data_IF_197449301128
#
_entry.id   IF_197449301128
#
_cell.length_a   1.000
_cell.length_b   1.000
_cell.length_c   1.000
_cell.angle_alpha   90.00
_cell.angle_beta   90.00
_cell.angle_gamma   90.00
#
_symmetry.space_group_name_H-M   'P 1'
#
loop_
_entity.id
_entity.type
_entity.pdbx_description
1 polymer ?
#
# COMPACT_ATOMS: atom_id res chain seq x y z
N UNK A 1 -63.02 1.73 -19.10
CA UNK A 1 -63.96 1.92 -18.35
C UNK A 1 -64.45 1.04 -17.60
N UNK A 2 -64.28 1.17 -16.21
CA UNK A 2 -64.73 0.24 -15.26
C UNK A 2 -64.51 0.79 -13.91
N UNK A 3 -65.90 1.04 -13.08
CA UNK A 3 -65.41 1.55 -11.49
C UNK A 3 -65.18 1.34 -9.99
N UNK A 4 -64.90 2.01 -8.95
CA UNK A 4 -65.19 1.62 -7.60
C UNK A 4 -64.22 0.95 -7.00
N UNK A 5 -63.40 1.27 -5.32
CA UNK A 5 -64.45 2.11 -4.79
C UNK A 5 -63.77 2.80 -3.67
N UNK A 6 -64.24 3.42 -2.61
CA UNK A 6 -63.47 4.47 -1.41
C UNK A 6 -63.50 3.52 -0.41
N UNK A 7 -62.30 4.23 0.17
CA UNK A 7 -63.17 4.73 1.60
C UNK A 7 -61.41 4.58 2.83
N UNK A 8 -61.17 6.15 3.44
CA UNK A 8 -60.93 6.44 4.79
C UNK A 8 -59.69 5.74 5.59
N UNK A 9 -59.08 6.79 6.20
CA UNK A 9 -58.84 7.43 7.12
C UNK A 9 -57.55 8.23 8.07
N UNK A 10 -58.33 9.83 7.63
CA UNK A 10 -58.31 10.74 9.07
C UNK A 10 -56.66 10.72 9.96
N UNK A 11 -56.45 11.91 9.66
CA UNK A 11 -55.12 12.80 9.91
C UNK A 11 -55.45 13.31 11.10
N UNK A 12 -54.50 12.93 12.17
CA UNK A 12 -54.76 13.76 13.49
C UNK A 12 -53.34 14.16 13.99
N UNK A 13 -53.41 15.84 13.96
CA UNK A 13 -52.19 16.40 14.39
C UNK A 13 -52.04 16.49 15.79
N UNK A 14 -50.88 16.72 16.47
CA UNK A 14 -51.14 17.32 17.93
C UNK A 14 -50.21 18.43 18.08
N UNK A 15 -50.71 19.66 18.46
CA UNK A 15 -50.47 20.36 19.52
C UNK A 15 -49.20 20.53 19.94
N UNK A 16 -48.20 22.00 19.74
CA UNK A 16 -47.03 22.84 20.24
C UNK A 16 -47.57 22.48 22.02
N UNK A 17 -46.71 22.55 22.94
CA UNK A 17 -46.17 22.47 23.88
C UNK A 17 -45.04 23.02 24.48
N UNK A 18 -44.63 23.77 25.00
CA UNK A 18 -43.23 24.30 25.54
C UNK A 18 -42.98 23.67 27.08
N UNK A 19 -41.41 23.05 26.77
CA UNK A 19 -40.88 23.01 28.66
C UNK A 19 -39.12 23.09 28.34
N UNK A 20 -38.80 23.51 29.41
CA UNK A 20 -36.74 23.82 29.21
C UNK A 20 -36.76 22.40 29.76
N UNK A 21 -35.52 21.69 29.23
CA UNK A 21 -34.76 20.98 30.08
C UNK A 21 -33.10 21.12 29.28
N UNK A 22 -32.70 21.55 30.83
CA UNK A 22 -30.97 21.57 30.90
C UNK A 22 -29.78 20.72 29.46
N UNK A 23 -29.29 21.57 29.70
CA UNK A 23 -27.54 21.29 28.68
C UNK A 23 -26.79 19.62 29.84
N UNK A 24 -26.69 18.79 28.82
CA UNK A 24 -25.81 17.95 29.19
C UNK A 24 -24.89 17.97 28.47
N UNK A 25 -23.88 18.31 28.61
CA UNK A 25 -22.40 17.92 27.53
C UNK A 25 -21.75 16.69 28.62
N UNK A 26 -21.86 15.58 27.34
CA UNK A 26 -21.16 14.49 27.63
C UNK A 26 -20.44 13.46 26.59
N UNK A 27 -18.96 13.35 26.95
CA UNK A 27 -18.17 12.64 25.82
C UNK A 27 -18.08 12.93 24.48
N UNK A 28 -16.91 14.07 24.20
CA UNK A 28 -15.98 13.34 23.18
C UNK A 28 -15.83 11.88 23.04
N UNK A 29 -15.98 11.19 22.25
CA UNK A 29 -15.97 9.40 21.88
C UNK A 29 -13.76 10.15 21.41
N UNK A 30 -13.21 10.08 22.10
CA UNK A 30 -12.28 9.71 22.02
C UNK A 30 -10.94 8.30 21.74
N UNK A 31 -11.74 8.10 19.95
CA UNK A 31 -11.08 6.60 19.58
C UNK A 31 -10.31 6.75 20.42
N UNK A 32 -9.88 5.59 20.92
CA UNK A 32 -8.33 5.07 21.77
C UNK A 32 -7.29 5.38 20.38
N UNK A 33 -6.55 6.21 20.54
CA UNK A 33 -5.55 6.37 19.60
C UNK A 33 -4.45 5.18 19.85
N UNK A 34 -4.17 4.39 19.86
CA UNK A 34 -3.07 3.25 20.08
C UNK A 34 -1.92 3.82 19.41
N UNK A 35 -1.21 4.16 20.55
CA UNK A 35 0.20 4.93 20.31
C UNK A 35 1.16 3.98 20.82
N UNK A 36 1.19 3.02 20.04
CA UNK A 36 2.40 2.21 19.36
C UNK A 36 2.93 2.69 18.91
N UNK A 37 3.61 3.10 18.76
CA UNK A 37 5.06 3.85 17.85
C UNK A 37 5.49 3.00 17.50
N UNK A 38 5.08 2.17 16.96
CA UNK A 38 5.95 0.99 15.51
C UNK A 38 7.20 1.42 15.37
N UNK A 39 8.42 0.69 15.48
CA UNK A 39 9.85 1.05 14.93
C UNK A 39 9.84 1.29 13.75
N UNK A 40 9.92 2.00 13.27
CA UNK A 40 10.63 2.66 12.07
C UNK A 40 11.83 3.10 12.07
N UNK A 41 13.08 3.22 10.64
CA UNK A 41 13.74 3.78 10.44
C UNK A 41 13.81 4.77 9.44
N UNK A 42 14.04 5.55 9.68
CA UNK A 42 14.59 7.08 8.78
C UNK A 42 15.88 7.18 8.05
N UNK A 43 16.06 7.04 6.89
CA UNK A 43 17.00 6.33 5.86
C UNK A 43 17.46 7.90 5.16
N UNK A 44 18.43 8.36 5.65
CA UNK A 44 18.54 9.46 4.56
C UNK A 44 19.74 9.26 3.52
N UNK A 45 19.36 9.56 2.42
CA UNK A 45 20.42 9.16 1.21
C UNK A 45 21.32 10.37 1.05
N UNK A 46 22.48 9.99 0.38
CA UNK A 46 23.14 11.41 -0.35
C UNK A 46 22.86 12.54 -1.12
N UNK A 47 21.40 12.22 -1.59
CA UNK A 47 21.07 13.16 -1.79
C UNK A 47 19.87 14.40 -1.34
N UNK A 48 19.70 13.90 -0.22
CA UNK A 48 18.65 15.04 1.23
C UNK A 48 17.63 13.58 1.87
N UNK A 49 17.21 13.03 0.42
CA UNK A 49 15.87 12.43 0.38
C UNK A 49 15.81 11.24 1.95
N UNK A 50 14.71 11.29 1.99
CA UNK A 50 14.53 10.49 3.55
C UNK A 50 13.74 9.09 3.26
N UNK A 51 14.29 8.20 3.08
CA UNK A 51 13.89 6.12 2.83
C UNK A 51 13.29 6.49 4.26
N UNK A 52 11.77 6.22 4.79
CA UNK A 52 11.29 5.15 6.28
C UNK A 52 10.93 3.85 5.32
N UNK A 53 11.59 3.00 6.73
CA UNK A 53 11.31 1.80 6.98
C UNK A 53 10.57 1.10 7.63
N UNK A 54 9.55 0.26 7.69
CA UNK A 54 8.55 0.27 8.56
C UNK A 54 8.61 -1.45 8.97
N UNK A 55 9.11 -2.18 9.42
CA UNK A 55 8.41 -3.47 9.95
C UNK A 55 7.54 -3.67 10.43
N UNK A 56 6.12 -4.49 9.13
CA UNK A 56 4.73 -4.65 9.69
C UNK A 56 4.68 -5.81 10.42
N UNK A 57 4.81 -6.57 9.95
CA UNK A 57 5.17 -8.14 10.59
C UNK A 57 6.12 -8.30 9.91
N UNK A 58 6.37 -10.29 10.72
CA UNK A 58 7.34 -10.92 9.94
C UNK A 58 7.87 -11.14 8.85
N UNK A 59 6.73 -10.73 7.81
CA UNK A 59 6.97 -10.89 6.27
C UNK A 59 6.71 -9.58 5.52
N UNK A 60 6.86 -8.70 6.00
CA UNK A 60 6.17 -7.34 5.50
C UNK A 60 6.60 -6.20 6.08
N UNK A 61 7.35 -5.25 5.20
CA UNK A 61 7.73 -4.30 5.31
C UNK A 61 7.73 -2.98 4.00
N UNK A 62 7.24 -2.06 4.95
CA UNK A 62 6.32 -0.62 4.23
C UNK A 62 7.86 0.43 3.87
N UNK A 63 8.21 0.53 2.79
CA UNK A 63 9.06 1.42 2.47
C UNK A 63 8.50 3.04 1.30
N UNK A 64 8.98 3.79 2.40
CA UNK A 64 8.26 5.19 1.92
C UNK A 64 9.50 5.98 1.55
N UNK A 65 9.13 7.10 0.83
CA UNK A 65 10.17 7.87 -0.04
C UNK A 65 9.96 9.20 -0.08
N UNK A 66 10.45 10.11 0.83
CA UNK A 66 10.07 11.63 0.90
C UNK A 66 11.21 12.71 0.89
N UNK A 67 11.37 13.78 -0.19
CA UNK A 67 12.12 14.51 0.28
C UNK A 67 12.03 15.56 1.36
N UNK A 68 11.35 15.74 1.99
CA UNK A 68 11.25 16.48 2.92
C UNK A 68 11.17 15.65 4.48
N UNK A 69 11.14 14.39 4.18
CA UNK A 69 10.88 13.84 5.80
C UNK A 69 9.56 14.02 6.42
N UNK A 70 8.34 14.55 5.51
CA UNK A 70 7.07 14.36 6.03
C UNK A 70 6.64 13.22 5.81
N UNK A 71 6.11 12.27 6.98
CA UNK A 71 5.42 10.80 6.69
C UNK A 71 4.12 11.18 7.39
N UNK A 72 3.07 12.13 6.52
CA UNK A 72 1.91 11.92 6.99
C UNK A 72 1.09 11.01 7.23
N UNK A 73 0.16 10.47 7.65
CA UNK A 73 -0.34 9.21 7.58
C UNK A 73 -1.72 9.35 6.34
N UNK A 74 -0.91 7.98 6.11
CA UNK A 74 -1.89 7.39 4.06
C UNK A 74 -3.29 7.34 4.03
N UNK A 75 -3.72 8.05 3.66
CA UNK A 75 -5.19 7.94 3.45
C UNK A 75 -5.99 6.57 3.90
N UNK A 76 -5.39 5.45 2.95
CA UNK A 76 -5.42 4.25 3.08
C UNK A 76 -5.63 3.57 4.34
N UNK A 77 -5.31 3.92 5.20
CA UNK A 77 -4.30 3.50 6.50
C UNK A 77 -5.43 4.48 7.56
N UNK A 78 -5.76 5.58 7.91
CA UNK A 78 -6.66 6.93 8.45
C UNK A 78 -8.25 5.79 7.81
N UNK A 79 -8.37 5.84 6.58
CA UNK A 79 -10.22 5.16 6.71
C UNK A 79 -9.90 3.31 6.90
N UNK A 80 -8.90 2.89 7.56
CA UNK A 80 -9.22 1.38 7.93
C UNK A 80 -9.05 0.49 6.41
N UNK A 81 -8.76 0.80 5.41
CA UNK A 81 -8.12 -0.05 4.43
C UNK A 81 -7.39 -0.96 4.29
N UNK A 82 -6.08 -0.30 4.87
CA UNK A 82 -4.98 -1.10 5.07
C UNK A 82 -4.98 -0.91 6.65
N UNK A 83 -4.67 -2.34 7.67
CA UNK A 83 -4.48 -2.28 8.91
C UNK A 83 -3.22 -1.93 9.50
N UNK A 84 -3.45 -1.15 10.42
CA UNK A 84 -2.01 -0.68 11.20
C UNK A 84 -2.42 -1.42 12.71
N UNK A 85 -3.26 -2.30 12.71
CA UNK A 85 -2.98 -3.04 13.87
C UNK A 85 -2.34 -4.52 13.74
N UNK A 86 -1.16 -4.71 14.25
CA UNK A 86 -0.63 -5.90 13.86
C UNK A 86 0.25 -6.07 15.44
N UNK A 87 -0.04 -7.36 15.51
CA UNK A 87 0.58 -7.98 17.00
C UNK A 87 2.53 -7.94 17.00
N UNK A 88 3.20 -7.31 17.87
CA UNK A 88 4.44 -7.26 18.18
C UNK A 88 5.46 -8.64 17.43
N UNK A 89 6.44 -8.29 17.16
CA UNK A 89 7.35 -9.69 16.90
C UNK A 89 8.46 -8.97 16.70
N UNK A 90 9.36 -9.55 16.64
CA UNK A 90 10.99 -9.74 17.13
C UNK A 90 11.58 -9.29 15.41
N UNK A 91 12.34 -7.81 15.61
CA UNK A 91 13.16 -7.17 14.34
C UNK A 91 14.45 -7.01 14.46
N UNK A 92 15.30 -7.59 14.43
CA UNK A 92 16.84 -6.93 14.33
C UNK A 92 17.09 -5.98 13.30
N UNK A 93 17.93 -4.92 14.17
CA UNK A 93 18.26 -3.54 12.81
C UNK A 93 20.04 -3.98 13.11
N UNK A 94 20.38 -3.92 11.69
CA UNK A 94 21.96 -4.19 11.49
C UNK A 94 22.41 -2.84 10.58
N UNK A 95 23.10 -1.83 11.09
CA UNK A 95 23.21 -0.71 10.64
C UNK A 95 25.13 -0.37 10.07
N UNK A 96 25.29 -0.66 9.59
CA UNK A 96 27.06 -0.58 8.77
C UNK A 96 27.12 1.40 7.95
N UNK A 97 28.30 1.32 7.99
CA UNK A 97 28.39 2.81 7.29
C UNK A 97 27.46 2.84 5.88
N UNK A 98 27.30 1.76 4.97
CA UNK A 98 26.78 1.91 3.74
C UNK A 98 25.26 1.23 3.85
N UNK A 99 24.90 0.25 4.84
CA UNK A 99 23.58 0.00 4.40
C UNK A 99 22.26 -0.09 6.16
N UNK A 100 21.26 -0.35 6.13
CA UNK A 100 20.82 -0.17 7.04
C UNK A 100 19.90 -1.64 6.82
N UNK A 101 19.75 -2.72 7.93
CA UNK A 101 19.12 -4.05 7.41
C UNK A 101 18.15 -4.56 8.33
N UNK A 102 17.09 -4.36 8.02
CA UNK A 102 16.09 -5.57 9.01
C UNK A 102 15.68 -6.68 8.89
N UNK A 103 15.65 -7.36 9.73
CA UNK A 103 15.61 -9.03 9.90
C UNK A 103 14.78 -9.54 10.58
N UNK A 104 13.70 -10.27 10.42
CA UNK A 104 12.65 -11.33 11.29
C UNK A 104 12.96 -12.27 10.86
N UNK A 105 12.31 -13.65 11.60
CA UNK A 105 12.18 -14.72 11.04
C UNK A 105 11.83 -15.27 9.82
N UNK A 106 11.57 -14.12 8.72
CA UNK A 106 10.75 -14.99 7.80
C UNK A 106 11.52 -14.47 6.48
N UNK A 107 11.95 -12.80 6.71
CA UNK A 107 12.70 -12.01 5.84
C UNK A 107 13.59 -11.24 5.63
N UNK A 108 14.19 -10.21 4.86
CA UNK A 108 14.84 -9.77 5.43
C UNK A 108 14.99 -8.87 4.38
N UNK A 109 14.89 -7.16 5.12
CA UNK A 109 15.27 -6.02 3.84
C UNK A 109 16.64 -5.01 4.61
N UNK A 110 17.40 -5.63 3.23
CA UNK A 110 18.41 -4.39 3.34
C UNK A 110 18.60 -3.20 2.25
N UNK A 111 18.95 -1.85 3.34
CA UNK A 111 18.65 -0.92 2.39
C UNK A 111 20.14 0.32 2.02
N UNK A 112 20.41 0.40 0.87
CA UNK A 112 21.61 1.08 0.97
C UNK A 112 21.31 2.40 1.15
N UNK A 113 22.76 3.14 2.01
CA UNK A 113 22.16 4.48 2.21
C UNK A 113 22.79 5.73 1.41
N UNK A 114 23.40 5.06 0.05
CA UNK A 114 23.95 6.19 -0.64
C UNK A 114 23.04 6.79 -1.97
N UNK A 115 21.75 5.56 -1.91
CA UNK A 115 20.60 5.74 -3.14
C UNK A 115 19.44 4.90 -3.00
N UNK A 116 19.37 4.31 -1.68
CA UNK A 116 18.53 3.68 -1.33
C UNK A 116 17.72 2.70 -2.04
N UNK A 117 18.42 2.19 -2.81
CA UNK A 117 18.54 0.53 -3.29
C UNK A 117 18.35 -0.29 -2.37
N UNK A 118 17.24 -0.94 -2.44
CA UNK A 118 16.80 -2.20 -1.45
C UNK A 118 17.07 -3.06 -2.05
N UNK A 119 17.21 -4.69 -0.98
CA UNK A 119 17.34 -5.97 -1.61
C UNK A 119 16.43 -6.76 -0.59
N UNK A 120 15.77 -7.40 -0.79
CA UNK A 120 14.85 -8.11 -0.31
C UNK A 120 14.91 -9.71 -0.54
N UNK A 121 14.71 -10.06 0.73
CA UNK A 121 15.33 -11.71 0.83
C UNK A 121 13.92 -12.29 1.41
N UNK A 122 13.75 -13.70 1.34
CA UNK A 122 13.78 -14.79 2.43
C UNK A 122 14.31 -15.29 3.49
N UNK A 123 14.21 -15.93 4.61
CA UNK A 123 14.72 -16.75 5.14
C UNK A 123 16.09 -17.33 5.44
N UNK A 124 15.71 -18.10 3.62
CA UNK A 124 16.51 -18.90 3.28
C UNK A 124 18.46 -17.88 2.94
N UNK A 125 17.82 -16.06 2.78
CA UNK A 125 19.03 -15.35 2.46
C UNK A 125 18.65 -15.54 1.10
N UNK A 126 17.91 -16.06 0.32
CA UNK A 126 17.66 -16.07 -1.33
C UNK A 126 17.08 -14.52 -1.55
N UNK A 127 17.80 -14.07 -2.52
CA UNK A 127 16.94 -12.49 -3.17
C UNK A 127 15.51 -12.93 -4.01
N UNK A 128 14.45 -12.32 -2.89
CA UNK A 128 13.08 -12.21 -3.80
C UNK A 128 13.47 -11.25 -4.77
N UNK A 129 13.41 -9.87 -4.51
CA UNK A 129 13.44 -8.91 -5.46
C UNK A 129 14.18 -7.87 -4.94
N UNK A 130 14.70 -6.84 -6.07
CA UNK A 130 15.72 -5.84 -6.19
C UNK A 130 15.73 -4.68 -6.74
N UNK A 131 15.52 -3.86 -5.91
CA UNK A 131 15.09 -2.75 -7.07
C UNK A 131 16.56 -2.49 -8.24
N UNK A 132 15.98 -2.31 -9.40
CA UNK A 132 16.99 -2.06 -10.50
C UNK A 132 17.32 -0.52 -10.54
N UNK A 133 16.71 0.48 -10.03
CA UNK A 133 17.28 1.62 -10.07
C UNK A 133 16.68 2.30 -8.72
N UNK A 134 17.63 3.55 -8.48
CA UNK A 134 17.35 4.08 -7.79
C UNK A 134 15.33 4.80 -7.23
N UNK A 135 14.84 4.31 -6.24
CA UNK A 135 14.01 4.80 -6.05
C UNK A 135 13.85 6.73 -5.94
N UNK A 136 12.43 7.30 -6.84
CA UNK A 136 12.51 8.98 -6.96
C UNK A 136 10.89 9.29 -6.51
N UNK A 137 10.87 10.12 -5.68
CA UNK A 137 9.87 10.51 -4.60
C UNK A 137 9.96 11.87 -4.68
N UNK A 138 9.17 12.90 -5.45
CA UNK A 138 8.88 14.24 -6.00
C UNK A 138 8.27 14.76 -5.76
N UNK A 139 7.90 15.89 -4.85
CA UNK A 139 6.38 16.90 -4.40
C UNK A 139 5.61 17.01 -5.86
N UNK A 140 5.89 17.37 -6.19
CA UNK A 140 5.52 18.35 -7.36
C UNK A 140 5.32 17.18 -8.90
N UNK A 141 6.17 16.20 -9.05
CA UNK A 141 6.64 15.14 -10.41
C UNK A 141 6.19 13.79 -9.61
N UNK A 142 6.16 13.38 -8.70
CA UNK A 142 5.08 12.32 -8.19
C UNK A 142 6.27 11.25 -8.36
N UNK A 143 6.50 10.24 -7.95
CA UNK A 143 7.10 9.06 -7.96
C UNK A 143 7.61 8.08 -9.25
N UNK A 144 8.98 7.26 -8.76
CA UNK A 144 9.46 5.83 -9.78
C UNK A 144 9.84 4.81 -8.92
N UNK A 145 9.66 3.63 -8.78
CA UNK A 145 10.03 2.88 -8.48
C UNK A 145 10.43 1.39 -9.52
N UNK A 146 11.31 1.01 -10.18
CA UNK A 146 12.11 -0.01 -10.42
C UNK A 146 12.50 -1.25 -9.72
N UNK A 147 11.86 -2.69 -10.06
CA UNK A 147 12.50 -3.34 -9.82
C UNK A 147 13.09 -4.52 -10.60
N UNK A 148 13.70 -5.36 -10.33
CA UNK A 148 14.42 -6.31 -11.35
C UNK A 148 13.59 -7.32 -11.21
N UNK A 149 13.06 -8.25 -12.58
CA UNK A 149 12.51 -9.03 -12.87
C UNK A 149 13.29 -10.21 -13.11
N UNK A 150 13.00 -11.22 -12.24
CA UNK A 150 13.99 -12.57 -12.94
C UNK A 150 13.52 -13.70 -14.17
N UNK A 151 14.27 -13.96 -15.00
CA UNK A 151 13.57 -14.53 -15.77
C UNK A 151 12.69 -15.96 -15.31
N UNK A 152 11.61 -15.92 -16.57
CA UNK A 152 10.38 -17.08 -16.76
C UNK A 152 9.18 -16.65 -15.34
N UNK A 153 9.61 -15.35 -14.13
CA UNK A 153 8.95 -15.28 -13.14
C UNK A 153 7.89 -14.30 -13.95
N UNK A 154 6.20 -15.44 -13.31
CA UNK A 154 5.27 -14.78 -13.66
C UNK A 154 4.58 -14.18 -12.52
N UNK A 155 3.57 -13.18 -12.98
CA UNK A 155 3.44 -11.69 -12.50
C UNK A 155 1.78 -12.22 -12.59
N UNK A 156 0.82 -11.52 -10.71
CA UNK A 156 -0.81 -11.71 -10.78
C UNK A 156 -1.25 -10.80 -10.36
N UNK A 157 -2.22 -10.81 -9.65
CA UNK A 157 -2.54 -9.48 -9.31
C UNK A 157 -3.24 -7.82 -10.32
N UNK A 158 -3.55 -6.66 -9.78
CA UNK A 158 -3.74 -5.67 -9.87
C UNK A 158 -5.46 -5.68 -9.98
N UNK A 159 -6.36 -6.27 -9.43
CA UNK A 159 -7.85 -6.68 -9.60
C UNK A 159 -8.10 -6.64 -11.24
N UNK A 160 -9.43 -6.22 -11.40
CA UNK A 160 -9.99 -6.14 -12.47
C UNK A 160 -9.52 -5.06 -13.06
N UNK A 161 -8.03 -5.19 -13.94
CA UNK A 161 -7.50 -4.03 -14.51
C UNK A 161 -7.74 -4.76 -16.10
N UNK A 162 -7.59 -5.76 -16.11
CA UNK A 162 -8.05 -6.00 -17.78
C UNK A 162 -8.66 -7.29 -17.27
N UNK A 163 -9.09 -7.20 -18.95
CA UNK A 163 -10.04 -8.63 -18.93
C UNK A 163 -9.14 -9.94 -20.00
N UNK A 164 -8.37 -9.43 -20.81
CA UNK A 164 -7.82 -10.16 -21.70
C UNK A 164 -6.65 -10.96 -21.07
N UNK A 165 -6.06 -11.21 -19.65
CA UNK A 165 -4.80 -11.56 -18.98
C UNK A 165 -5.03 -11.84 -17.73
N UNK A 166 -4.73 -12.76 -17.41
CA UNK A 166 -4.65 -13.11 -15.74
C UNK A 166 -3.21 -12.79 -15.78
N UNK A 167 -2.30 -13.18 -16.25
CA UNK A 167 -1.05 -13.05 -16.08
C UNK A 167 -0.71 -11.61 -16.69
N UNK A 168 0.23 -10.86 -15.58
CA UNK A 168 0.46 -9.68 -16.48
C UNK A 168 2.04 -9.17 -16.59
N UNK A 169 3.23 -10.35 -16.97
CA UNK A 169 3.91 -10.14 -17.33
C UNK A 169 4.15 -9.65 -18.87
N UNK A 170 5.19 -8.51 -19.54
CA UNK A 170 5.12 -7.63 -20.63
C UNK A 170 3.80 -7.39 -20.80
N UNK A 171 2.69 -6.61 -19.63
CA UNK A 171 1.82 -5.79 -20.22
C UNK A 171 1.89 -4.69 -18.91
N UNK A 172 1.73 -3.58 -19.10
CA UNK A 172 1.47 -2.26 -19.20
C UNK A 172 0.09 -1.83 -19.06
N UNK A 173 -0.65 -0.92 -18.30
CA UNK A 173 -0.99 -0.49 -18.06
C UNK A 173 -1.55 1.01 -17.14
N UNK A 174 -2.41 1.75 -17.23
CA UNK A 174 -2.49 3.15 -15.84
C UNK A 174 -3.98 2.51 -15.07
N UNK A 175 -3.19 2.13 -14.17
CA UNK A 175 -4.34 2.30 -12.60
C UNK A 175 -5.24 3.49 -12.47
N UNK A 176 -6.58 3.02 -12.66
CA UNK A 176 -7.48 3.70 -13.18
C UNK A 176 -8.62 3.12 -13.35
N UNK A 177 -10.17 3.89 -12.26
CA UNK A 177 -11.37 3.26 -13.15
C UNK A 177 -11.52 3.66 -14.62
N UNK A 178 -12.04 2.64 -15.26
CA UNK A 178 -12.37 2.74 -16.63
C UNK A 178 -13.38 1.76 -16.95
N UNK A 179 -15.08 2.61 -17.39
CA UNK A 179 -15.67 2.00 -17.68
C UNK A 179 -15.64 0.99 -19.04
N UNK A 180 -16.08 -0.55 -18.76
CA UNK A 180 -16.15 -1.76 -19.54
C UNK A 180 -14.67 -2.27 -19.33
N UNK A 181 -13.70 -1.52 -18.97
CA UNK A 181 -11.62 -2.71 -19.32
C UNK A 181 -11.36 -2.57 -17.46
N UNK A 182 -11.48 -1.63 -17.05
CA UNK A 182 -11.18 -1.64 -15.38
C UNK A 182 -11.97 -1.51 -14.17
N UNK A 183 -13.14 -1.64 -13.82
CA UNK A 183 -13.81 -1.84 -12.82
C UNK A 183 -13.05 -1.63 -11.48
N UNK A 184 -12.61 -2.32 -10.72
CA UNK A 184 -11.73 -2.78 -9.47
C UNK A 184 -10.04 -2.69 -9.29
N UNK A 185 -9.53 -1.82 -10.18
CA UNK A 185 -8.53 -1.92 -10.33
C UNK A 185 -7.57 -2.35 -8.80
N UNK A 186 -6.74 -2.61 -8.15
CA UNK A 186 -6.38 -3.27 -7.12
C UNK A 186 -5.02 -3.19 -7.26
N UNK A 187 -4.11 -2.19 -6.32
CA UNK A 187 -2.33 -1.76 -6.54
C UNK A 187 -1.57 -2.89 -5.63
N UNK A 188 -1.90 -4.54 -5.76
CA UNK A 188 -1.52 -5.17 -5.12
C UNK A 188 -0.93 -6.41 -6.37
N UNK A 189 0.21 -7.10 -6.59
CA UNK A 189 1.16 -7.47 -7.71
C UNK A 189 1.90 -8.25 -6.46
N UNK A 190 1.86 -9.75 -7.36
CA UNK A 190 2.67 -10.72 -6.58
C UNK A 190 2.98 -11.63 -8.11
N UNK A 191 4.01 -12.43 -7.27
CA UNK A 191 4.62 -13.12 -8.27
C UNK A 191 5.17 -14.26 -7.68
N UNK A 192 5.41 -14.91 -8.75
CA UNK A 192 6.03 -16.53 -8.57
C UNK A 192 7.42 -16.41 -7.54
N UNK A 193 7.69 -15.40 -7.92
CA UNK A 193 9.13 -15.19 -7.23
C UNK A 193 9.48 -15.45 -5.50
N UNK A 194 7.98 -15.32 -5.22
CA UNK A 194 8.01 -15.66 -3.77
C UNK A 194 7.73 -13.75 -2.77
N UNK A 195 7.49 -13.20 -3.99
CA UNK A 195 7.47 -11.61 -3.01
C UNK A 195 5.77 -10.85 -3.79
N UNK A 196 5.18 -10.36 -2.98
CA UNK A 196 3.96 -9.48 -4.09
C UNK A 196 4.78 -7.77 -3.06
N UNK A 197 3.98 -6.79 -4.29
CA UNK A 197 4.19 -5.65 -4.02
C UNK A 197 2.81 -4.92 -3.77
N UNK A 198 2.37 -4.05 -2.66
CA UNK A 198 1.07 -3.21 -2.59
C UNK A 198 1.09 -2.05 -2.41
N UNK A 199 0.99 -1.35 -3.93
CA UNK A 199 1.28 0.30 -3.54
C UNK A 199 0.37 1.11 -3.11
N UNK A 200 0.58 1.86 -1.76
CA UNK A 200 -0.08 2.66 -1.24
C UNK A 200 -0.46 3.84 -1.23
N UNK A 201 -1.69 3.91 -2.88
CA UNK A 201 -1.75 5.12 -2.90
C UNK A 201 -3.30 5.36 -4.12
N UNK A 202 -4.03 5.68 -3.45
CA UNK A 202 -5.31 6.28 -4.54
C UNK A 202 -5.21 7.09 -5.50
N UNK A 203 -4.07 7.91 -5.79
CA UNK A 203 -3.93 8.07 -6.94
C UNK A 203 -3.93 7.65 -8.11
N UNK A 204 -4.11 8.12 -9.24
CA UNK A 204 -3.90 7.31 -10.50
C UNK A 204 -2.28 6.98 -10.81
N UNK A 205 -1.48 6.41 -11.40
CA UNK A 205 -0.35 5.72 -11.82
C UNK A 205 -0.65 4.53 -12.56
N UNK A 206 1.06 4.45 -13.07
CA UNK A 206 1.07 3.51 -14.10
C UNK A 206 1.91 2.42 -13.64
N UNK A 207 1.43 1.14 -14.08
CA UNK A 207 2.41 -0.32 -14.13
C UNK A 207 3.20 -0.65 -15.65
N UNK A 208 4.28 -0.98 -15.29
CA UNK A 208 5.09 -1.48 -16.53
C UNK A 208 5.74 -2.77 -15.81
N UNK A 209 4.87 -3.83 -16.30
CA UNK A 209 5.57 -5.06 -15.96
C UNK A 209 6.37 -5.78 -16.83
N UNK A 210 7.29 -5.50 -17.29
CA UNK A 210 8.01 -6.18 -18.58
C UNK A 210 7.61 -5.80 -20.04
N UNK A 211 6.73 -4.98 -19.79
CA UNK A 211 6.23 -4.69 -21.49
C UNK A 211 7.49 -3.25 -22.57
N UNK A 212 7.64 -2.18 -21.70
CA UNK A 212 9.22 -1.88 -22.51
C UNK A 212 10.57 -1.97 -22.30
N UNK A 213 10.62 -2.98 -20.88
CA UNK A 213 11.85 -3.53 -20.51
C UNK A 213 11.84 -4.81 -19.57
N UNK A 214 12.02 -6.11 -20.26
CA UNK A 214 11.40 -7.75 -19.59
C UNK A 214 12.16 -8.17 -18.70
N UNK A 215 13.34 -7.02 -18.31
CA UNK A 215 14.15 -7.86 -16.82
C UNK A 215 13.92 -6.45 -16.07
N UNK A 216 12.21 -5.42 -16.04
CA UNK A 216 12.35 -4.53 -15.49
C UNK A 216 10.51 -4.50 -15.02
N UNK A 217 10.63 -4.43 -13.54
CA UNK A 217 9.19 -3.85 -13.43
C UNK A 217 9.14 -2.38 -12.53
N UNK A 218 8.28 -1.68 -13.58
CA UNK A 218 8.32 -0.61 -12.81
C UNK A 218 6.80 0.43 -12.08
N UNK A 219 7.19 0.90 -11.36
CA UNK A 219 5.40 1.74 -11.11
C UNK A 219 6.09 2.90 -11.10
N UNK A 220 5.29 4.15 -11.49
CA UNK A 220 4.96 5.47 -11.71
C UNK A 220 4.05 6.50 -11.90
N UNK A 221 4.01 7.62 -10.78
CA UNK A 221 3.25 8.47 -11.29
C UNK A 221 3.40 10.06 -10.99
N UNK A 222 1.97 10.88 -11.91
CA UNK A 222 3.01 11.89 -11.75
C UNK A 222 2.69 13.19 -10.50
N UNK A 223 1.79 12.21 -9.42
CA UNK A 223 1.44 13.22 -8.45
C UNK A 223 1.81 11.79 -6.89
N UNK A 224 1.95 12.12 -5.86
CA UNK A 224 1.78 11.24 -4.78
C UNK A 224 3.12 11.11 -4.37
N UNK A 225 3.78 10.95 -2.78
CA UNK A 225 4.56 9.89 -2.90
C UNK A 225 4.91 8.56 -2.83
N UNK A 226 5.93 7.91 -2.94
CA UNK A 226 6.24 6.71 -3.46
C UNK A 226 6.16 6.31 -1.78
N UNK A 227 4.85 5.02 -1.56
CA UNK A 227 4.83 4.18 0.08
C UNK A 227 4.34 3.24 -0.80
N UNK A 228 4.56 1.93 -0.64
CA UNK A 228 5.14 0.24 -0.84
C UNK A 228 5.39 -0.78 -0.05
N UNK A 229 3.98 -1.61 0.08
CA UNK A 229 4.76 -2.99 1.12
C UNK A 229 4.96 -3.56 0.65
N UNK A 230 6.35 -4.40 0.81
CA UNK A 230 7.15 -5.76 -0.14
C UNK A 230 6.37 -6.75 1.33
N UNK A 231 5.81 -7.62 -0.18
CA UNK A 231 5.27 -9.39 1.24
C UNK A 231 5.95 -10.64 0.53
N UNK A 232 6.81 -11.18 1.78
CA UNK A 232 7.49 -12.23 1.50
C UNK A 232 6.77 -13.26 1.41
N UNK A 233 6.51 -14.28 0.32
CA UNK A 233 5.83 -15.69 0.92
C UNK A 233 6.59 -16.80 0.10
N UNK A 234 6.26 -17.56 0.42
CA UNK A 234 6.66 -19.13 -0.35
C UNK A 234 6.09 -19.28 -2.06
N UNK A 235 4.58 -19.03 -1.69
CA UNK A 235 3.45 -19.18 -2.66
C UNK A 235 2.42 -18.49 -2.86
N UNK A 236 2.29 -18.30 -4.04
CA UNK A 236 0.96 -17.06 -4.37
C UNK A 236 -0.10 -16.96 -2.76
N UNK A 237 -1.08 -18.65 -2.63
CA UNK A 237 -1.14 -18.22 -1.47
C UNK A 237 -0.65 -17.67 -0.80
N UNK A 238 0.48 -17.77 -0.10
CA UNK A 238 0.94 -17.67 1.18
C UNK A 238 1.28 -15.45 1.18
N UNK A 239 1.49 -15.54 -0.39
CA UNK A 239 1.61 -13.90 -0.80
C UNK A 239 -0.21 -13.04 -0.24
N UNK A 240 -1.44 -13.70 -0.43
CA UNK A 240 -2.38 -13.36 0.10
C UNK A 240 -3.24 -13.36 1.17
N UNK A 241 -2.73 -14.39 2.11
CA UNK A 241 -3.01 -14.55 3.66
C UNK A 241 -2.07 -13.94 4.73
N UNK A 242 -0.96 -12.54 3.65
CA UNK A 242 -0.08 -11.66 4.88
C UNK A 242 -0.62 -10.54 4.42
#
# INVERSE_FOLDING_TARGET
>A
MALSLANLAKVAEPSQGSADETLDDDSQGRMPMSNSKRPYRDIRRANGDVLRVEPITPFVFRLRLRPDASFREAALVRYGVVRSDWPEFEVETDETSETVTFRTRHAALAVSKADGRMAFRDEAGRILLREAEPPVSRLETGFKAEFALADGERLYGLGDETRDRIQKRGHKNMMALRNVSSYVPIPFLMSTGGWAIFLNTTWFHNFDAGASQRDRLTFSAQRSELDYYLIAGASLPDLLDR
#
